data_IF_734019834919
#
_entry.id   IF_734019834919
#
_cell.length_a   1.000
_cell.length_b   1.000
_cell.length_c   1.000
_cell.angle_alpha   90.00
_cell.angle_beta   90.00
_cell.angle_gamma   90.00
#
_symmetry.space_group_name_H-M   'P 1'
#
loop_
_entity.id
_entity.type
_entity.pdbx_description
1 polymer ?
#
# COMPACT_ATOMS: atom_id res chain seq x y z
N UNK A 1 6.74 11.85 16.45
CA UNK A 1 6.59 11.34 14.81
C UNK A 1 5.65 10.17 15.19
N UNK A 2 4.33 10.07 14.31
CA UNK A 2 3.57 9.20 14.05
C UNK A 2 4.10 8.13 13.62
N UNK A 3 3.48 6.72 13.27
CA UNK A 3 3.84 5.72 11.96
C UNK A 3 3.41 5.81 11.07
N UNK A 4 2.35 6.44 10.51
CA UNK A 4 2.14 6.82 9.44
C UNK A 4 3.52 8.01 8.81
N UNK A 5 3.76 9.04 9.70
CA UNK A 5 4.76 9.82 9.13
C UNK A 5 6.44 9.27 9.14
N UNK A 6 6.76 8.19 9.33
CA UNK A 6 8.06 7.26 9.17
C UNK A 6 7.37 6.36 8.45
N UNK A 7 6.20 6.08 7.75
CA UNK A 7 6.48 5.27 6.37
C UNK A 7 6.44 6.55 5.24
N UNK A 8 5.90 7.04 5.02
CA UNK A 8 6.19 8.62 4.26
C UNK A 8 7.52 8.87 4.12
N UNK A 9 8.31 8.81 5.36
CA UNK A 9 9.67 9.06 5.30
C UNK A 9 10.72 8.25 4.63
N UNK A 10 10.45 6.72 4.89
CA UNK A 10 10.94 5.74 4.72
C UNK A 10 10.85 5.37 3.13
N UNK A 11 9.70 5.96 2.66
CA UNK A 11 9.49 5.53 1.00
C UNK A 11 10.73 5.60 -0.32
N UNK A 12 11.79 6.59 0.35
CA UNK A 12 12.74 6.77 -0.24
C UNK A 12 13.50 5.49 -0.68
N UNK A 13 13.65 4.93 0.52
CA UNK A 13 14.54 3.69 0.62
C UNK A 13 13.85 2.25 -0.29
N UNK A 14 12.70 2.70 -0.94
CA UNK A 14 12.43 1.49 -1.97
C UNK A 14 12.49 1.38 -2.91
N UNK A 15 13.91 1.62 -3.72
CA UNK A 15 14.56 0.73 -4.58
C UNK A 15 15.34 -0.01 -4.60
N UNK A 16 15.67 -0.30 -3.13
CA UNK A 16 16.72 -0.93 -2.57
C UNK A 16 15.67 -2.26 -2.38
N UNK A 17 15.92 -3.27 -3.60
CA UNK A 17 15.53 -4.81 -3.46
C UNK A 17 15.87 -5.42 -2.10
N UNK A 18 16.97 -4.82 -1.67
CA UNK A 18 17.22 -5.54 -0.44
C UNK A 18 16.90 -4.90 0.97
N UNK A 19 16.25 -4.31 0.95
CA UNK A 19 15.90 -3.31 2.29
C UNK A 19 14.63 -3.77 2.48
N UNK A 20 14.39 -3.92 3.68
CA UNK A 20 13.44 -5.42 4.36
C UNK A 20 11.53 -3.96 4.18
N UNK A 21 11.95 -2.49 4.43
CA UNK A 21 10.88 -1.76 3.88
C UNK A 21 10.41 -2.52 2.17
N UNK A 22 11.32 -2.59 1.57
CA UNK A 22 10.80 -2.64 -0.01
C UNK A 22 9.94 -4.30 0.00
N UNK A 23 10.47 -5.17 1.15
CA UNK A 23 9.92 -6.47 0.85
C UNK A 23 8.46 -6.57 1.90
N UNK A 24 8.39 -5.36 2.88
CA UNK A 24 7.02 -5.39 3.38
C UNK A 24 6.29 -4.73 2.46
N UNK A 25 6.51 -3.74 2.30
CA UNK A 25 6.00 -2.90 1.02
C UNK A 25 4.98 -3.30 -0.03
N UNK A 26 5.78 -4.54 -0.79
CA UNK A 26 5.16 -5.14 -1.98
C UNK A 26 4.67 -6.20 -1.52
N UNK A 27 4.81 -6.61 -0.91
CA UNK A 27 3.55 -7.73 0.44
C UNK A 27 2.61 -7.45 0.54
N UNK A 28 2.17 -6.18 1.38
CA UNK A 28 1.20 -5.70 1.50
C UNK A 28 0.41 -4.53 0.28
N UNK A 29 1.04 -4.27 -0.53
CA UNK A 29 0.25 -3.76 -1.77
C UNK A 29 -0.41 -4.61 -2.23
N UNK A 30 0.94 -6.14 -2.80
CA UNK A 30 0.31 -7.40 -3.60
C UNK A 30 -1.57 -7.72 -2.77
N UNK A 31 -1.06 -8.14 -1.49
CA UNK A 31 -2.30 -8.18 -0.58
C UNK A 31 -3.40 -7.85 -0.78
N UNK A 32 -3.13 -6.47 -0.30
CA UNK A 32 -4.18 -5.60 -0.03
C UNK A 32 -4.86 -4.56 -1.67
N UNK A 33 -4.36 -4.56 -2.40
CA UNK A 33 -4.52 -4.52 -3.70
C UNK A 33 -4.50 -2.64 -3.60
N UNK A 34 -2.85 -1.77 -3.43
CA UNK A 34 -3.41 -1.02 -2.78
C UNK A 34 -1.47 0.18 -3.62
N UNK A 35 -1.82 1.24 -3.40
CA UNK A 35 -0.71 1.57 -3.92
C UNK A 35 -0.35 2.64 -3.17
N UNK A 36 1.50 2.75 -2.70
CA UNK A 36 1.57 3.99 -2.00
C UNK A 36 0.90 3.79 -0.21
N UNK A 37 1.85 5.40 0.47
CA UNK A 37 1.46 5.16 1.78
C UNK A 37 0.13 5.36 1.67
N UNK A 38 -0.55 7.18 1.40
CA UNK A 38 -1.65 7.47 1.47
C UNK A 38 -2.27 7.58 0.12
N UNK A 39 -1.43 7.18 -0.83
CA UNK A 39 -2.24 7.04 -2.43
C UNK A 39 -0.96 6.68 -3.30
N UNK A 40 -1.31 6.89 -4.86
CA UNK A 40 -0.48 6.40 -5.64
C UNK A 40 0.77 6.85 -5.62
N UNK A 41 0.52 8.51 -5.60
CA UNK A 41 1.48 9.10 -6.19
C UNK A 41 2.56 9.36 -4.83
N UNK A 42 2.20 9.28 -3.81
CA UNK A 42 3.76 9.07 -2.79
C UNK A 42 4.76 8.56 -3.59
N UNK A 43 4.75 7.69 -4.60
CA UNK A 43 5.99 7.85 -5.82
C UNK A 43 6.81 8.72 -6.12
N UNK A 44 5.67 9.55 -6.27
CA UNK A 44 6.54 10.40 -7.16
C UNK A 44 6.82 11.87 -6.23
N UNK A 45 5.87 12.21 -5.02
CA UNK A 45 6.40 12.92 -4.61
C UNK A 45 7.63 12.81 -3.19
N UNK A 46 7.83 11.04 -3.66
CA UNK A 46 9.22 10.92 -2.82
C UNK A 46 10.25 11.19 -3.22
N UNK A 47 10.49 11.66 -4.18
CA UNK A 47 11.81 11.34 -5.35
C UNK A 47 12.68 10.29 -5.63
N UNK A 48 11.33 8.97 -5.36
CA UNK A 48 12.12 7.78 -5.04
C UNK A 48 12.92 7.32 -6.83
N UNK A 49 12.45 7.69 -7.44
CA UNK A 49 13.06 7.44 -9.12
C UNK A 49 13.24 8.60 -9.81
N UNK A 50 14.06 9.12 -10.39
CA UNK A 50 14.67 9.92 -11.33
C UNK A 50 13.40 10.17 -12.53
N UNK A 51 12.73 9.19 -12.77
CA UNK A 51 11.23 9.17 -13.16
C UNK A 51 10.20 9.19 -12.63
N UNK A 52 9.68 10.91 -12.44
CA UNK A 52 8.15 10.89 -11.74
C UNK A 52 6.79 10.20 -11.70
N UNK A 53 7.32 9.78 -12.88
CA UNK A 53 6.14 8.59 -13.81
C UNK A 53 6.01 7.21 -13.29
N UNK A 54 7.29 6.65 -12.58
CA UNK A 54 7.67 5.52 -12.11
C UNK A 54 6.57 4.98 -10.84
N UNK A 55 5.76 3.77 -10.82
CA UNK A 55 5.61 3.18 -9.63
C UNK A 55 5.80 2.03 -9.69
N UNK A 56 6.06 1.26 -8.38
CA UNK A 56 6.15 0.02 -8.53
C UNK A 56 5.64 -0.96 -9.25
N UNK A 57 5.42 -2.47 -10.10
CA UNK A 57 4.92 -2.93 -10.74
C UNK A 57 3.81 -3.64 -9.90
N UNK A 58 3.91 -3.79 -8.17
CA UNK A 58 3.00 -4.10 -7.07
C UNK A 58 1.94 -3.58 -7.24
N UNK A 59 2.07 -2.70 -7.31
CA UNK A 59 0.81 -1.51 -7.52
C UNK A 59 -0.23 -1.49 -9.37
N UNK A 60 0.23 -2.63 -9.92
CA UNK A 60 -0.96 -2.83 -11.11
C UNK A 60 -1.51 -3.99 -10.84
N UNK A 61 -2.82 -3.71 -11.86
CA UNK A 61 -3.75 -4.56 -11.97
C UNK A 61 -3.36 -5.73 -12.11
N UNK A 62 -2.62 -5.72 -13.54
CA UNK A 62 -2.58 -6.64 -14.02
C UNK A 62 -0.62 -6.83 -13.88
N UNK A 63 -0.04 -7.44 -12.69
CA UNK A 63 1.13 -7.11 -12.67
C UNK A 63 2.35 -7.89 -13.31
N UNK A 64 2.89 -7.35 -14.43
CA UNK A 64 4.04 -7.47 -15.56
C UNK A 64 4.99 -6.72 -14.92
N UNK A 65 6.19 -7.13 -15.41
CA UNK A 65 7.59 -6.75 -15.16
C UNK A 65 7.61 -4.97 -16.01
N UNK A 66 7.91 -3.97 -15.80
CA UNK A 66 7.97 -2.68 -15.79
C UNK A 66 5.88 -2.14 -16.48
N UNK A 67 5.15 -2.73 -15.77
CA UNK A 67 3.65 -2.48 -16.09
C UNK A 67 3.82 -0.99 -14.83
N UNK A 68 4.43 -0.69 -13.79
CA UNK A 68 4.59 0.69 -13.39
C UNK A 68 5.16 1.88 -13.62
N UNK A 69 5.62 1.79 -15.62
CA UNK A 69 6.77 2.63 -16.05
C UNK A 69 5.58 3.57 -17.10
N UNK A 70 6.13 4.63 -16.70
CA UNK A 70 5.28 5.70 -17.53
C UNK A 70 3.82 5.92 -17.67
N UNK A 71 3.72 5.96 -16.27
CA UNK A 71 2.23 6.30 -15.40
C UNK A 71 1.45 7.54 -15.75
N UNK A 72 0.96 8.03 -16.75
CA UNK A 72 0.52 8.99 -16.67
C UNK A 72 -0.53 9.16 -15.82
N UNK A 73 -0.78 10.65 -14.68
CA UNK A 73 -1.39 11.05 -14.04
C UNK A 73 -2.90 10.83 -14.28
N UNK A 74 -3.29 11.07 -15.56
CA UNK A 74 -4.86 10.82 -16.03
C UNK A 74 -5.02 9.76 -16.52
N UNK A 75 -4.63 8.65 -16.67
CA UNK A 75 -4.64 7.51 -17.43
C UNK A 75 -4.62 6.42 -16.19
N UNK A 76 -4.79 6.31 -15.28
CA UNK A 76 -4.05 5.08 -13.67
C UNK A 76 -5.59 4.52 -14.25
N UNK A 77 -6.86 5.00 -14.19
CA UNK A 77 -8.21 3.92 -14.21
C UNK A 77 -8.10 2.95 -14.49
N UNK A 78 -7.90 1.33 -13.61
CA UNK A 78 -7.94 0.31 -14.34
C UNK A 78 -6.83 0.05 -14.85
N UNK A 79 -5.95 0.81 -14.42
CA UNK A 79 -3.91 -0.02 -14.91
C UNK A 79 -3.70 -0.11 -13.35
N UNK A 80 -3.68 0.64 -12.07
CA UNK A 80 -2.58 0.59 -11.18
C UNK A 80 -4.30 0.58 -9.84
N UNK A 81 -3.74 -0.23 -8.92
CA UNK A 81 -4.07 0.54 -7.75
C UNK A 81 -3.76 2.04 -6.99
N UNK A 82 -4.81 2.37 -6.62
CA UNK A 82 -5.05 4.17 -6.75
C UNK A 82 -4.62 4.09 -5.15
N UNK A 83 -5.80 3.56 -4.14
CA UNK A 83 -5.81 3.44 -3.08
C UNK A 83 -4.04 3.22 -1.89
N UNK A 84 -4.39 4.21 -1.39
CA UNK A 84 -3.28 3.94 0.10
C UNK A 84 -3.19 3.15 0.77
N UNK A 85 -2.06 2.08 0.83
CA UNK A 85 -1.96 0.76 1.57
C UNK A 85 -2.33 1.60 3.02
N UNK A 86 -2.05 2.51 3.64
CA UNK A 86 -3.00 3.04 5.10
C UNK A 86 -3.90 3.21 5.54
N UNK A 87 -4.58 3.53 4.26
CA UNK A 87 -6.01 3.28 4.41
C UNK A 87 -6.59 2.18 4.84
N UNK A 88 -6.15 1.25 3.59
CA UNK A 88 -6.50 -0.03 3.59
C UNK A 88 -6.23 -1.24 4.74
N UNK A 89 -4.53 -0.96 5.31
CA UNK A 89 -4.75 -1.64 6.79
C UNK A 89 -5.50 -1.32 7.61
N UNK A 90 -5.66 -0.10 7.91
CA UNK A 90 -6.92 0.79 9.01
C UNK A 90 -7.99 -0.16 8.61
N UNK A 91 -8.92 -0.13 7.51
CA UNK A 91 -10.04 -1.20 6.89
C UNK A 91 -9.97 -2.63 7.12
N UNK A 92 -9.14 -3.54 6.66
CA UNK A 92 -8.34 -4.64 7.00
C UNK A 92 -8.95 -5.11 8.45
N UNK A 93 -8.00 -4.25 9.92
CA UNK A 93 -7.46 -4.19 11.33
C UNK A 93 -9.19 -3.95 11.44
N UNK A 94 -9.52 -2.81 11.32
CA UNK A 94 -11.16 -2.68 11.84
C UNK A 94 -12.24 -4.10 11.68
N UNK A 95 -11.79 -4.38 10.05
CA UNK A 95 -13.18 -5.64 10.01
C UNK A 95 -12.87 -6.65 10.65
N UNK A 96 -11.55 -6.81 10.92
CA UNK A 96 -11.36 -8.01 11.55
C UNK A 96 -11.34 -8.17 13.00
N UNK A 97 -11.41 -6.47 13.32
CA UNK A 97 -11.52 -6.48 15.13
C UNK A 97 -13.41 -6.70 15.41
N UNK A 98 -13.68 -6.34 14.31
CA UNK A 98 -15.20 -6.68 14.40
C UNK A 98 -15.84 -7.85 14.72
N UNK A 99 -15.09 -8.87 14.14
CA UNK A 99 -15.42 -9.74 14.21
C UNK A 99 -15.13 -10.88 15.35
N UNK A 100 -13.93 -9.83 15.83
CA UNK A 100 -13.46 -10.98 17.39
C UNK A 100 -14.35 -10.17 18.66
N UNK A 101 -14.49 -8.76 18.26
CA UNK A 101 -15.48 -8.07 18.88
C UNK A 101 -16.47 -9.35 19.60
N UNK A 102 -17.66 -9.46 18.17
CA UNK A 102 -18.40 -9.78 18.22
C UNK A 102 -18.59 -11.61 18.81
N UNK A 103 -17.76 -12.20 18.74
CA UNK A 103 -16.94 -13.77 18.81
C UNK A 103 -16.91 -13.42 20.62
N UNK A 104 -16.32 -12.55 21.00
CA UNK A 104 -15.80 -12.07 22.50
C UNK A 104 -17.49 -11.82 23.22
N UNK A 105 -18.33 -10.83 22.64
CA UNK A 105 -19.46 -10.41 23.31
C UNK A 105 -20.36 -11.75 23.11
N UNK A 106 -20.06 -12.50 22.11
CA UNK A 106 -21.40 -14.20 22.29
C UNK A 106 -20.95 -15.16 23.33
N UNK A 107 -19.62 -14.75 23.29
CA UNK A 107 -18.86 -15.80 24.76
C UNK A 107 -19.54 -15.24 25.84
N UNK A 108 -19.68 -14.12 26.13
CA UNK A 108 -20.28 -13.56 27.67
C UNK A 108 -21.69 -13.77 27.91
N UNK A 109 -22.07 -14.32 26.88
CA UNK A 109 -24.03 -14.12 26.99
C UNK A 109 -24.08 -15.76 26.85
N UNK A 110 -23.45 -16.71 26.71
CA UNK A 110 -22.95 -18.34 26.60
C UNK A 110 -22.64 -18.76 27.64
N UNK A 111 -21.39 -18.26 28.37
CA UNK A 111 -21.80 -18.30 29.68
C UNK A 111 -22.52 -17.44 30.54
#
# INVERSE_FOLDING_TARGET
MSTHEKLLNNIRQYPDKENEFYKKMTIIQRRLHCCGIDEYRDWSNGDVWSDHSYIPDSCCIEEKFGCGKHIKLNETQGLIYTDGCFNMIQKEINRNLMIVGILAFVLVFVE
#
